data_IF_103961867066
#
_entry.id   IF_103961867066
#
_cell.length_a   1.000
_cell.length_b   1.000
_cell.length_c   1.000
_cell.angle_alpha   90.00
_cell.angle_beta   90.00
_cell.angle_gamma   90.00
#
_symmetry.space_group_name_H-M   'P 1'
#
loop_
_entity.id
_entity.type
_entity.pdbx_description
1 polymer ?
#
# COMPACT_ATOMS: atom_id res chain seq x y z
N UNK A 1 -3.46 6.28 4.48
CA UNK A 1 -2.53 5.44 3.72
C UNK A 1 -1.08 5.16 4.18
N UNK A 2 -0.80 3.73 3.87
CA UNK A 2 0.62 3.27 3.99
C UNK A 2 1.99 3.72 3.87
N UNK A 3 2.74 4.05 3.85
CA UNK A 3 4.30 4.46 3.81
C UNK A 3 5.31 3.80 4.29
N UNK A 4 6.30 3.41 3.71
CA UNK A 4 7.60 3.05 4.32
C UNK A 4 8.61 2.70 2.73
N UNK A 5 9.48 2.67 3.15
CA UNK A 5 11.11 2.28 2.07
C UNK A 5 10.47 0.99 2.03
N UNK A 6 10.89 0.56 0.41
CA UNK A 6 10.11 -0.68 0.32
C UNK A 6 12.25 -1.65 -0.05
N UNK A 7 12.25 -2.17 0.92
CA UNK A 7 13.66 -3.17 0.38
C UNK A 7 14.39 -3.13 -1.11
N UNK A 8 15.17 -3.40 -1.49
CA UNK A 8 15.78 -3.05 -2.78
C UNK A 8 15.49 -5.17 -3.22
N UNK A 9 15.04 -4.86 -3.83
CA UNK A 9 14.70 -6.72 -5.06
C UNK A 9 13.05 -7.12 -4.15
N UNK A 10 12.30 -6.19 -3.54
CA UNK A 10 10.75 -6.37 -3.31
C UNK A 10 10.14 -6.19 -4.18
N UNK A 11 10.56 -5.70 -5.23
CA UNK A 11 9.98 -5.68 -6.57
C UNK A 11 10.46 -6.01 -7.74
N UNK A 12 9.31 -7.11 -8.73
CA UNK A 12 9.80 -7.12 -9.67
C UNK A 12 8.51 -6.08 -10.40
N UNK A 13 8.87 -6.08 -11.98
CA UNK A 13 8.49 -5.29 -12.86
C UNK A 13 8.86 -5.52 -14.34
N UNK A 14 8.18 -6.30 -14.83
CA UNK A 14 8.14 -6.86 -16.43
C UNK A 14 6.92 -5.71 -17.49
N UNK A 15 7.62 -4.83 -18.01
CA UNK A 15 7.00 -3.77 -19.33
C UNK A 15 6.40 -4.39 -20.46
N UNK A 16 6.75 -5.33 -20.89
CA UNK A 16 6.54 -6.22 -21.77
C UNK A 16 5.63 -7.30 -21.41
N UNK A 17 5.33 -7.80 -20.37
CA UNK A 17 4.74 -8.66 -20.43
C UNK A 17 3.43 -7.63 -19.03
N UNK A 18 4.19 -6.60 -19.05
CA UNK A 18 2.47 -5.75 -18.15
C UNK A 18 2.17 -6.56 -16.63
N UNK A 19 3.65 -6.74 -16.20
CA UNK A 19 2.88 -7.27 -15.23
C UNK A 19 3.70 -6.46 -13.87
N UNK A 20 3.55 -6.58 -12.67
CA UNK A 20 4.47 -6.71 -11.38
C UNK A 20 4.30 -7.35 -10.21
N UNK A 21 4.46 -7.61 -9.27
CA UNK A 21 4.66 -7.61 -7.63
C UNK A 21 5.53 -7.03 -7.16
N UNK A 22 5.17 -7.09 -5.47
CA UNK A 22 5.67 -6.53 -4.47
C UNK A 22 5.57 -7.27 -3.10
N UNK A 23 6.78 -7.80 -2.84
CA UNK A 23 6.56 -8.95 -2.02
C UNK A 23 7.70 -8.39 -1.02
N UNK A 24 6.95 -7.88 0.44
CA UNK A 24 8.14 -7.42 1.72
C UNK A 24 7.32 -8.09 2.87
N UNK A 25 8.48 -8.44 3.60
CA UNK A 25 8.10 -8.62 5.10
C UNK A 25 8.78 -8.03 6.18
N UNK A 26 7.83 -7.88 7.34
CA UNK A 26 8.62 -7.12 8.43
C UNK A 26 9.17 -5.59 8.59
N UNK A 27 7.73 -5.04 7.43
CA UNK A 27 8.51 -3.93 6.91
C UNK A 27 7.83 -2.83 8.14
N UNK A 28 8.11 -1.78 8.78
CA UNK A 28 7.31 -0.89 9.71
C UNK A 28 6.56 0.13 8.69
N UNK A 29 5.30 0.29 8.73
CA UNK A 29 4.55 1.24 8.05
C UNK A 29 4.01 2.48 9.04
N UNK A 30 3.96 4.11 8.30
CA UNK A 30 3.35 4.78 9.37
C UNK A 30 2.37 4.63 8.35
N UNK A 31 0.95 4.04 9.35
CA UNK A 31 -0.64 4.36 9.47
C UNK A 31 -1.36 5.44 9.36
N UNK A 32 -0.98 6.10 7.99
CA UNK A 32 -1.57 7.54 8.08
C UNK A 32 -3.53 7.20 8.32
N UNK A 33 -3.59 6.50 8.93
CA UNK A 33 -5.39 7.15 9.37
C UNK A 33 -6.05 5.62 8.74
N UNK A 34 -5.77 4.34 8.57
CA UNK A 34 -6.77 3.45 7.86
C UNK A 34 -7.16 2.60 8.95
N UNK A 35 -6.53 1.56 9.64
CA UNK A 35 -6.65 0.97 10.77
C UNK A 35 -7.24 1.40 11.99
N UNK A 36 -7.03 2.37 12.73
CA UNK A 36 -7.24 2.77 13.95
C UNK A 36 -8.89 3.41 13.63
N UNK A 37 -8.57 4.01 12.43
CA UNK A 37 -10.21 4.78 12.52
C UNK A 37 -11.33 4.09 11.91
N UNK A 38 -11.01 2.43 11.40
CA UNK A 38 -11.82 1.26 11.34
C UNK A 38 -12.78 1.51 12.67
N UNK A 39 -12.80 1.25 13.53
CA UNK A 39 -12.88 1.10 14.75
C UNK A 39 -13.42 2.38 15.29
N UNK A 40 -13.71 3.55 15.07
CA UNK A 40 -14.11 4.67 15.56
C UNK A 40 -13.94 5.78 14.75
N UNK A 41 -15.04 6.31 14.33
CA UNK A 41 -15.32 7.29 13.68
C UNK A 41 -15.41 9.00 14.34
N UNK A 42 -15.41 9.04 15.59
CA UNK A 42 -15.21 9.66 16.29
C UNK A 42 -14.00 10.73 16.88
N UNK A 43 -12.78 9.16 17.20
CA UNK A 43 -11.51 9.82 17.28
C UNK A 43 -10.74 9.09 16.63
N UNK A 44 -10.04 10.75 15.91
CA UNK A 44 -9.14 10.20 14.85
C UNK A 44 -7.55 9.89 15.45
N UNK A 45 -7.43 8.36 15.95
CA UNK A 45 -6.34 8.03 16.61
C UNK A 45 -5.01 8.37 15.39
N UNK A 46 -4.17 9.23 16.38
CA UNK A 46 -3.14 9.74 15.62
C UNK A 46 -2.37 8.47 14.15
N UNK A 47 -1.10 8.70 14.15
CA UNK A 47 -0.36 8.60 13.20
C UNK A 47 0.35 7.12 14.08
N UNK A 48 -0.33 6.23 13.83
CA UNK A 48 -0.19 4.77 14.27
C UNK A 48 1.10 3.93 13.52
N UNK A 49 2.25 3.17 14.51
CA UNK A 49 3.00 2.15 13.58
C UNK A 49 2.41 0.89 13.61
N UNK A 50 2.66 0.74 12.31
CA UNK A 50 1.83 -0.76 11.96
C UNK A 50 3.14 -1.56 11.33
N UNK A 51 3.43 -3.07 11.57
CA UNK A 51 4.38 -4.05 11.21
C UNK A 51 3.39 -4.35 9.56
N UNK A 52 3.49 -4.27 8.71
CA UNK A 52 3.54 -5.77 7.48
C UNK A 52 4.19 -6.75 8.02
N UNK A 53 4.23 -7.75 8.84
CA UNK A 53 4.86 -8.97 9.21
C UNK A 53 4.98 -9.92 7.36
N UNK A 54 3.60 -9.53 6.64
CA UNK A 54 4.04 -10.14 5.12
C UNK A 54 2.79 -9.52 4.92
N UNK A 55 3.60 -8.96 3.30
CA UNK A 55 2.84 -8.02 2.18
C UNK A 55 3.20 -9.01 0.86
N UNK A 56 2.42 -9.19 -0.26
CA UNK A 56 2.30 -9.99 -1.43
C UNK A 56 1.41 -9.25 -2.35
N UNK A 57 1.59 -8.05 -3.28
CA UNK A 57 0.93 -7.80 -4.55
C UNK A 57 1.41 -8.32 -5.76
N UNK A 58 0.38 -8.76 -6.36
CA UNK A 58 0.71 -8.90 -7.92
C UNK A 58 -0.37 -8.36 -8.65
N UNK A 59 0.50 -7.47 -9.87
CA UNK A 59 0.03 -6.58 -10.74
C UNK A 59 -0.44 -7.83 -12.36
N UNK A 60 -1.58 -7.93 -12.79
CA UNK A 60 -1.95 -8.50 -13.83
C UNK A 60 -2.96 -8.44 -14.91
N UNK A 61 -2.97 -9.00 -16.25
CA UNK A 61 -4.03 -8.66 -17.27
C UNK A 61 -4.72 -7.56 -17.00
N UNK A 62 -3.62 -6.12 -17.81
CA UNK A 62 -4.25 -5.17 -18.57
C UNK A 62 -5.19 -4.80 -18.97
N UNK A 63 -5.73 -3.85 -18.37
CA UNK A 63 -7.48 -3.25 -19.09
C UNK A 63 -7.30 -2.51 -20.12
N UNK A 64 -6.02 -1.69 -19.28
CA UNK A 64 -5.99 -0.13 -20.54
C UNK A 64 -4.85 0.04 -20.30
N UNK A 65 -4.20 0.46 -21.67
CA UNK A 65 -2.82 0.99 -21.66
C UNK A 65 -2.89 2.91 -21.72
N UNK A 66 -2.48 3.59 -20.97
CA UNK A 66 -2.05 5.10 -20.88
C UNK A 66 -1.25 5.42 -21.43
N UNK A 67 -0.47 6.23 -21.90
CA UNK A 67 0.79 6.92 -22.17
C UNK A 67 0.32 8.83 -22.09
N UNK A 68 0.90 9.42 -21.54
CA UNK A 68 0.80 10.31 -21.47
C UNK A 68 2.32 11.31 -22.04
N UNK A 69 2.47 11.94 -23.17
CA UNK A 69 3.43 12.85 -23.99
C UNK A 69 2.71 14.45 -23.80
N UNK A 70 3.54 15.30 -24.35
CA UNK A 70 3.45 16.47 -24.61
C UNK A 70 4.52 16.62 -25.57
N UNK A 71 4.44 18.35 -25.73
CA UNK A 71 5.80 18.71 -26.82
C UNK A 71 7.13 18.92 -25.79
N UNK A 72 6.69 19.45 -25.07
CA UNK A 72 7.60 20.21 -23.92
C UNK A 72 8.49 18.98 -23.81
N UNK A 73 9.69 19.93 -23.18
CA UNK A 73 10.90 18.17 -23.04
C UNK A 73 10.87 18.70 -21.38
N UNK A 74 10.21 19.55 -20.51
CA UNK A 74 10.10 20.04 -19.05
C UNK A 74 9.20 18.73 -18.57
N UNK A 75 7.99 18.89 -19.14
CA UNK A 75 6.49 18.18 -19.05
C UNK A 75 6.90 16.99 -18.07
N UNK A 76 5.80 16.08 -17.85
CA UNK A 76 4.81 15.05 -16.91
C UNK A 76 5.52 14.23 -18.62
N UNK A 77 5.84 13.36 -18.40
CA UNK A 77 5.81 12.00 -19.36
C UNK A 77 5.47 10.33 -18.68
N UNK A 78 4.83 9.47 -18.69
CA UNK A 78 4.48 8.51 -18.51
C UNK A 78 3.63 7.55 -19.12
N UNK A 79 4.17 6.32 -18.76
CA UNK A 79 3.67 5.28 -19.34
C UNK A 79 3.29 4.17 -18.84
N UNK A 80 1.69 4.22 -18.17
CA UNK A 80 1.04 3.40 -17.71
C UNK A 80 0.25 2.12 -18.42
N UNK A 81 -0.03 0.78 -17.38
CA UNK A 81 -0.64 -0.12 -17.76
C UNK A 81 -1.81 -0.48 -16.40
N UNK A 82 -3.18 0.72 -16.54
CA UNK A 82 -4.32 0.58 -15.94
C UNK A 82 -4.70 -1.29 -15.60
N UNK A 83 -4.34 -1.99 -14.63
CA UNK A 83 -5.02 -3.45 -14.68
C UNK A 83 -5.85 -3.68 -13.15
N UNK A 84 -5.28 -5.01 -12.91
CA UNK A 84 -5.85 -5.71 -11.71
C UNK A 84 -4.58 -5.73 -10.74
N UNK A 85 -4.94 -5.67 -9.83
CA UNK A 85 -4.00 -6.09 -8.48
C UNK A 85 -4.41 -7.18 -7.17
N UNK A 86 -4.25 -8.21 -7.07
CA UNK A 86 -4.27 -9.38 -5.76
C UNK A 86 -3.54 -8.83 -4.69
N UNK A 87 -4.43 -8.69 -3.64
CA UNK A 87 -3.35 -8.58 -2.37
C UNK A 87 -3.73 -9.32 -0.91
N UNK A 88 -2.43 -9.93 -0.77
CA UNK A 88 -2.42 -10.64 0.00
C UNK A 88 -1.32 -10.27 1.55
N UNK A 89 -2.38 -9.42 2.74
CA UNK A 89 -1.64 -9.04 3.66
C UNK A 89 -1.80 -9.51 4.86
N UNK A 90 -0.51 -9.91 6.01
CA UNK A 90 -0.98 -10.08 7.35
C UNK A 90 -0.12 -8.66 7.95
N UNK A 91 -0.54 -7.94 8.84
CA UNK A 91 -0.62 -6.63 9.70
C UNK A 91 -0.61 -6.62 10.83
N UNK A 92 -0.36 -5.68 11.68
CA UNK A 92 -0.53 -6.07 13.42
C UNK A 92 0.44 -4.55 13.88
N UNK A 93 -0.30 -3.96 14.51
CA UNK A 93 -0.46 -3.06 15.44
C UNK A 93 0.91 -3.34 16.76
N UNK A 94 1.27 -2.28 17.11
CA UNK A 94 1.94 -2.67 18.74
C UNK A 94 0.81 -2.30 19.63
N UNK A 95 1.44 -3.17 20.93
CA UNK A 95 0.20 -2.89 22.00
C UNK A 95 0.76 -0.90 22.61
N UNK A 96 0.06 -0.43 23.18
CA UNK A 96 0.13 1.06 23.54
C UNK A 96 -0.02 0.88 25.32
N UNK A 97 1.56 1.19 25.67
CA UNK A 97 1.26 0.89 27.10
C UNK A 97 0.58 1.99 27.75
N UNK A 98 0.14 1.68 28.89
CA UNK A 98 -0.23 2.82 30.16
C UNK A 98 0.59 3.99 30.31
N UNK A 99 -0.49 5.40 30.06
CA UNK A 99 0.81 6.22 30.63
C UNK A 99 0.04 7.43 31.47
N UNK A 100 0.81 7.72 32.36
CA UNK A 100 0.36 8.57 33.53
C UNK A 100 0.13 9.90 33.47
N UNK A 101 0.70 10.43 32.11
CA UNK A 101 0.48 11.79 31.81
C UNK A 101 0.90 12.08 30.31
N UNK A 102 0.05 12.58 29.53
CA UNK A 102 -1.81 12.57 30.07
C UNK A 102 -1.91 11.45 30.38
N UNK A 103 -2.80 10.80 31.25
CA UNK A 103 -3.65 9.48 32.14
C UNK A 103 -4.11 8.59 30.63
N UNK A 104 -3.53 7.59 30.17
CA UNK A 104 -4.55 7.04 29.28
C UNK A 104 -4.03 5.94 29.25
N UNK A 105 -5.21 5.09 29.18
CA UNK A 105 -5.00 3.72 29.73
C UNK A 105 -4.23 2.84 28.94
N UNK A 106 -4.02 1.41 29.13
CA UNK A 106 -3.05 0.57 27.83
C UNK A 106 -4.13 0.38 27.37
N UNK A 107 -3.52 -0.02 25.97
CA UNK A 107 -4.05 -0.54 24.71
C UNK A 107 -3.75 -1.60 23.73
N UNK A 108 -4.68 -2.76 23.51
CA UNK A 108 -4.07 -3.62 22.99
C UNK A 108 -3.64 -3.82 21.15
N UNK A 109 -2.65 -4.52 20.70
CA UNK A 109 -2.67 -4.15 19.87
C UNK A 109 -3.64 -5.04 18.79
N UNK A 110 -3.96 -4.32 17.37
CA UNK A 110 -4.55 -5.31 16.83
C UNK A 110 -3.92 -6.71 16.02
N UNK A 111 -4.61 -7.51 14.81
CA UNK A 111 -3.97 -8.15 14.19
C UNK A 111 -4.60 -8.33 12.79
N UNK A 112 -4.46 -7.93 11.67
CA UNK A 112 -5.00 -8.40 10.53
C UNK A 112 -4.80 -9.03 9.82
N UNK A 113 -5.61 -10.29 9.13
CA UNK A 113 -5.05 -10.98 8.23
C UNK A 113 -6.09 -10.80 6.88
N UNK A 114 -5.63 -10.87 5.59
CA UNK A 114 -6.33 -11.03 4.84
C UNK A 114 -6.95 -12.36 4.50
N UNK A 115 -7.98 -12.65 4.34
CA UNK A 115 -8.68 -14.33 4.23
C UNK A 115 -7.84 -15.18 3.24
N UNK A 116 -7.26 -16.13 3.54
CA UNK A 116 -6.74 -16.74 2.25
C UNK A 116 -7.36 -17.68 1.47
N UNK A 117 -8.85 -18.29 1.84
CA UNK A 117 -9.69 -18.76 1.06
C UNK A 117 -11.03 -18.04 0.74
N UNK A 118 -10.76 -16.84 0.45
CA UNK A 118 -11.74 -16.11 -0.06
C UNK A 118 -10.61 -15.82 -1.62
N UNK A 119 -11.27 -16.18 -2.35
CA UNK A 119 -10.45 -16.35 -3.66
C UNK A 119 -10.82 -15.08 -4.51
N UNK A 120 -11.32 -14.62 -3.46
CA UNK A 120 -11.52 -12.47 -3.74
C UNK A 120 -11.04 -11.44 -3.08
N UNK A 121 -9.62 -12.30 -2.52
CA UNK A 121 -8.88 -11.65 -1.18
C UNK A 121 -8.29 -10.52 -1.92
N UNK A 122 -8.98 -8.95 -2.39
CA UNK A 122 -8.55 -7.84 -2.13
C UNK A 122 -8.33 -7.75 -3.71
N UNK A 123 -8.92 -8.29 -4.51
CA UNK A 123 -8.86 -7.86 -6.15
C UNK A 123 -9.37 -6.13 -6.22
N UNK A 124 -8.06 -5.53 -6.29
CA UNK A 124 -8.18 -4.16 -6.53
C UNK A 124 -8.71 -4.30 -8.12
N UNK A 125 -9.89 -3.59 -8.53
CA UNK A 125 -10.16 -3.28 -9.52
C UNK A 125 -9.87 -2.07 -10.27
N UNK A 126 -8.75 -1.36 -9.79
CA UNK A 126 -8.03 -0.20 -10.47
C UNK A 126 -7.33 0.04 -9.74
N UNK A 127 -5.89 -0.72 -10.57
CA UNK A 127 -4.71 -0.31 -10.12
C UNK A 127 -3.63 0.20 -11.14
N UNK A 128 -2.31 0.40 -10.91
CA UNK A 128 -1.47 0.91 -12.10
C UNK A 128 -0.16 1.10 -11.80
N UNK A 129 0.58 0.58 -12.90
CA UNK A 129 1.86 0.26 -12.53
C UNK A 129 2.28 1.04 -13.93
N UNK A 130 3.76 1.71 -13.99
CA UNK A 130 4.27 2.16 -14.90
C UNK A 130 5.66 2.95 -14.66
N UNK A 131 5.88 4.01 -15.75
CA UNK A 131 7.25 4.53 -15.77
C UNK A 131 6.61 5.87 -16.21
N UNK A 132 7.39 6.45 -15.08
CA UNK A 132 7.20 8.32 -15.62
C UNK A 132 8.70 8.81 -15.06
N UNK A 133 8.86 10.21 -15.86
CA UNK A 133 9.85 11.27 -15.61
C UNK A 133 9.22 12.53 -15.64
N UNK A 134 10.15 13.12 -15.47
CA UNK A 134 9.14 14.84 -14.89
C UNK A 134 7.95 14.94 -13.82
N UNK A 135 7.61 13.30 -12.78
CA UNK A 135 6.57 13.11 -11.72
C UNK A 135 5.88 14.59 -11.02
N UNK A 136 5.96 15.75 -11.72
CA UNK A 136 4.86 17.05 -11.69
C UNK A 136 4.05 16.56 -12.75
N UNK A 137 2.66 16.54 -11.63
CA UNK A 137 1.32 16.60 -12.66
C UNK A 137 0.98 17.95 -12.21
N UNK A 138 0.43 18.66 -12.92
CA UNK A 138 -0.20 19.83 -12.71
C UNK A 138 -1.52 20.09 -12.92
#
# INVERSE_FOLDING_TARGET
MWSAPIPVGSVKFDSKAETASLQVKNVLVFDGFDVPNALNTFHPEGHVNSILNSLKMTWSGTIQHRSYSNCDPNAFRGDFFEDLATIEVTATTPPVPARDCPVTPARHGFRFVSDPADKGTTTVHFAQIGREKNGVFY
#
